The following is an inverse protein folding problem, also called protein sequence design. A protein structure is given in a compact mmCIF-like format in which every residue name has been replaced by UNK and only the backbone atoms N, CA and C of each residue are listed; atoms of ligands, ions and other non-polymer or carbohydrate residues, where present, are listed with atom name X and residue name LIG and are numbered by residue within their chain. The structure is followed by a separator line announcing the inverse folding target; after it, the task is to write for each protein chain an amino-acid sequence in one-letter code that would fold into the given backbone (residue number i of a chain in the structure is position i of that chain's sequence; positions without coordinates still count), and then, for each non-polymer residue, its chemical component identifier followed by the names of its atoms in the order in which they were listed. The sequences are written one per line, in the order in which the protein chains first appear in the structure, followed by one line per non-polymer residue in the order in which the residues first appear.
data_IF_734081168622
#
_entry.id   IF_734081168622
#
_cell.length_a   1.000
_cell.length_b   1.000
_cell.length_c   1.000
_cell.angle_alpha   90.00
_cell.angle_beta   90.00
_cell.angle_gamma   90.00
#
_symmetry.space_group_name_H-M   'P 1'
#
loop_
_entity.id
_entity.type
_entity.pdbx_description
1 polymer ?
#
# COMPACT_ATOMS: atom_id res chain seq x y z
N UNK A 1 -8.65 -4.83 29.85
CA UNK A 1 -7.83 -5.03 29.24
C UNK A 1 -7.96 -3.34 28.20
N UNK A 2 -7.19 -2.61 27.71
CA UNK A 2 -6.99 -1.71 27.14
C UNK A 2 -6.91 -1.94 25.66
N UNK A 3 -7.96 -1.34 24.95
CA UNK A 3 -8.15 -1.41 23.50
C UNK A 3 -6.87 -1.39 23.15
N UNK A 4 -5.63 -0.67 23.70
CA UNK A 4 -4.15 -0.24 22.84
C UNK A 4 -3.24 -1.99 23.56
N UNK A 5 -3.85 -2.38 24.45
CA UNK A 5 -3.04 -4.45 24.66
C UNK A 5 -3.39 -5.18 23.82
N UNK A 6 -4.77 -5.29 23.16
CA UNK A 6 -5.09 -5.96 22.38
C UNK A 6 -5.14 -5.74 20.64
N UNK A 7 -4.47 -4.41 20.15
CA UNK A 7 -4.02 -3.95 19.40
C UNK A 7 -2.69 -4.56 19.02
N UNK A 8 -1.60 -3.89 20.21
CA UNK A 8 -0.52 -4.53 20.58
C UNK A 8 -0.25 -6.21 20.57
N UNK A 9 -1.04 -6.84 21.21
CA UNK A 9 -0.78 -8.15 20.68
C UNK A 9 -0.98 -9.25 19.49
N UNK A 10 -2.07 -8.65 18.86
CA UNK A 10 -2.64 -8.77 17.95
C UNK A 10 -1.86 -8.63 16.27
N UNK A 11 -0.99 -7.37 16.68
CA UNK A 11 0.47 -7.19 15.80
C UNK A 11 1.62 -8.12 16.26
N UNK A 12 1.95 -7.98 17.61
CA UNK A 12 2.63 -9.11 17.60
C UNK A 12 2.31 -10.98 17.60
N UNK A 13 1.03 -11.43 17.24
CA UNK A 13 0.49 -12.42 16.93
C UNK A 13 0.76 -12.41 15.06
N UNK A 14 0.35 -11.26 14.73
CA UNK A 14 0.40 -11.12 13.08
C UNK A 14 1.91 -11.77 12.76
N UNK A 15 3.12 -10.45 13.33
CA UNK A 15 4.47 -10.73 13.16
C UNK A 15 4.90 -11.95 13.52
N UNK A 16 4.58 -12.82 14.42
CA UNK A 16 4.94 -13.80 14.76
C UNK A 16 4.62 -14.86 14.10
N UNK A 17 3.09 -15.04 13.39
CA UNK A 17 2.20 -15.96 12.51
C UNK A 17 3.39 -15.65 10.99
N UNK A 18 3.75 -14.22 10.89
CA UNK A 18 4.34 -13.98 9.56
C UNK A 18 6.30 -14.61 9.40
N UNK A 19 6.34 -14.49 10.95
CA UNK A 19 7.94 -14.85 11.09
C UNK A 19 7.86 -16.65 10.75
N UNK A 20 7.11 -16.99 11.33
CA UNK A 20 6.74 -18.80 11.58
C UNK A 20 6.74 -19.30 10.12
N UNK A 21 5.74 -18.37 9.16
CA UNK A 21 5.38 -18.82 8.37
C UNK A 21 6.41 -18.74 7.26
N UNK A 22 7.45 -17.92 7.61
CA UNK A 22 8.04 -17.45 6.52
C UNK A 22 9.51 -18.52 7.06
N UNK A 23 9.54 -19.03 8.21
CA UNK A 23 11.23 -19.53 8.65
C UNK A 23 10.07 -21.25 8.32
N UNK A 24 9.38 -21.66 8.24
CA UNK A 24 8.47 -23.09 7.89
C UNK A 24 7.75 -23.41 6.90
N UNK A 25 8.37 -22.39 5.80
CA UNK A 25 7.19 -22.43 4.76
C UNK A 25 6.95 -23.77 4.01
N UNK A 26 8.07 -24.66 3.85
CA UNK A 26 7.63 -26.23 3.35
C UNK A 26 6.53 -26.63 3.94
N UNK A 27 7.24 -26.82 5.72
CA UNK A 27 6.01 -28.00 6.34
C UNK A 27 4.67 -26.98 6.06
N UNK A 28 4.89 -25.34 6.06
CA UNK A 28 3.37 -25.09 6.20
C UNK A 28 2.54 -25.17 4.94
N UNK A 29 3.09 -25.35 3.45
CA UNK A 29 2.33 -25.43 2.66
C UNK A 29 2.31 -26.55 2.27
N UNK A 30 2.59 -28.14 2.72
CA UNK A 30 2.64 -29.23 2.59
C UNK A 30 1.50 -29.91 3.66
N UNK A 31 1.72 -28.72 4.93
CA UNK A 31 0.08 -29.15 5.72
C UNK A 31 -0.92 -28.67 5.34
N UNK A 32 -0.74 -27.27 4.42
CA UNK A 32 -2.21 -26.84 4.11
C UNK A 32 -2.64 -27.68 2.71
N UNK A 33 -1.62 -28.38 2.22
CA UNK A 33 -2.10 -28.75 1.13
C UNK A 33 -2.51 -30.32 1.26
N UNK A 34 -1.89 -30.97 2.58
CA UNK A 34 -2.10 -32.50 3.01
C UNK A 34 -3.73 -32.16 3.94
N UNK A 35 -3.95 -30.92 4.23
CA UNK A 35 -5.26 -30.66 4.66
C UNK A 35 -6.22 -30.75 3.62
N UNK A 36 -6.54 -29.22 2.66
CA UNK A 36 -7.03 -29.56 1.37
C UNK A 36 -7.08 -30.21 0.69
N UNK A 37 -6.50 -31.53 0.55
CA UNK A 37 -6.86 -32.89 -0.11
C UNK A 37 -7.69 -34.00 0.64
N UNK A 38 -7.83 -33.39 1.93
CA UNK A 38 -9.25 -34.21 2.75
C UNK A 38 -9.87 -33.65 2.64
N UNK A 39 -10.64 -32.80 2.06
CA UNK A 39 -11.85 -32.08 2.26
C UNK A 39 -12.37 -32.73 0.93
N UNK A 40 -13.47 -33.66 1.12
CA UNK A 40 -14.16 -34.69 -0.19
C UNK A 40 -14.49 -33.87 -1.37
N UNK A 41 -15.15 -32.59 -1.14
CA UNK A 41 -15.52 -31.83 -2.18
C UNK A 41 -14.70 -31.07 -2.76
N UNK A 42 -13.46 -30.91 -2.52
CA UNK A 42 -12.11 -30.03 -3.16
C UNK A 42 -11.21 -30.58 -4.18
N UNK A 43 -11.40 -29.93 -5.65
CA UNK A 43 -10.73 -30.70 -6.60
C UNK A 43 -9.22 -30.47 -6.42
N UNK A 44 -8.42 -31.22 -6.63
CA UNK A 44 -6.96 -31.65 -6.09
C UNK A 44 -5.99 -30.41 -6.84
N UNK A 45 -6.61 -29.88 -7.79
CA UNK A 45 -6.28 -28.85 -9.00
C UNK A 45 -6.15 -27.86 -7.66
N UNK A 46 -7.33 -27.01 -7.03
CA UNK A 46 -7.16 -25.95 -5.85
C UNK A 46 -6.46 -25.97 -4.82
N UNK A 47 -6.40 -27.36 -4.53
CA UNK A 47 -4.97 -27.43 -3.34
C UNK A 47 -3.44 -27.20 -3.65
N UNK A 48 -3.60 -27.83 -5.27
CA UNK A 48 -2.30 -27.29 -5.54
C UNK A 48 -2.16 -25.59 -5.66
N UNK A 49 -3.26 -25.35 -6.61
CA UNK A 49 -3.04 -23.72 -6.58
C UNK A 49 -2.66 -22.98 -5.64
N UNK A 50 -3.51 -23.27 -4.29
CA UNK A 50 -3.23 -22.50 -2.86
C UNK A 50 -2.11 -23.11 -2.64
N UNK A 51 -1.41 -24.53 -3.33
CA UNK A 51 0.24 -24.40 -2.41
C UNK A 51 1.13 -23.60 -3.62
N UNK A 52 0.76 -23.60 -4.53
CA UNK A 52 1.72 -22.56 -5.57
C UNK A 52 1.87 -21.04 -4.79
N UNK A 53 0.73 -20.85 -4.50
CA UNK A 53 0.46 -19.29 -3.81
C UNK A 53 0.96 -18.88 -3.13
N UNK A 54 1.15 -20.25 -2.02
CA UNK A 54 2.04 -20.03 -0.64
C UNK A 54 3.27 -19.69 -0.89
N UNK A 55 3.81 -20.89 -1.71
CA UNK A 55 5.25 -20.73 -2.07
C UNK A 55 5.48 -19.21 -2.54
N UNK A 56 4.47 -18.75 -3.83
CA UNK A 56 5.07 -17.65 -4.33
C UNK A 56 4.85 -16.63 -3.10
N UNK A 57 4.08 -16.66 -2.31
CA UNK A 57 4.01 -15.26 -1.23
C UNK A 57 5.04 -15.51 -0.53
N UNK A 58 5.34 -16.67 -0.42
CA UNK A 58 6.90 -17.03 0.65
C UNK A 58 7.77 -16.41 0.03
N UNK A 59 8.04 -16.95 -1.24
CA UNK A 59 9.39 -16.42 -1.91
C UNK A 59 9.32 -14.82 -2.01
N UNK A 60 8.71 -13.92 -2.42
CA UNK A 60 7.96 -12.90 -2.54
C UNK A 60 8.78 -11.83 -1.04
N UNK A 61 8.48 -13.18 0.41
CA UNK A 61 8.95 -12.35 1.69
C UNK A 61 10.06 -12.45 2.21
N UNK A 62 10.80 -13.44 1.40
CA UNK A 62 12.50 -13.94 1.60
C UNK A 62 13.24 -13.32 1.82
N UNK A 63 13.01 -12.24 1.49
CA UNK A 63 13.41 -10.87 1.95
C UNK A 63 13.68 -10.66 3.42
N UNK A 64 12.55 -11.12 4.16
CA UNK A 64 12.47 -10.74 5.25
C UNK A 64 12.92 -11.78 6.16
N UNK A 65 13.45 -12.58 5.78
CA UNK A 65 14.72 -14.13 6.34
C UNK A 65 15.91 -13.35 6.96
N UNK A 66 16.39 -12.03 5.45
CA UNK A 66 17.73 -11.85 5.83
C UNK A 66 17.49 -10.58 7.05
N UNK A 67 18.08 -10.44 8.15
CA UNK A 67 17.84 -9.83 9.14
C UNK A 67 18.41 -8.22 9.02
N UNK A 68 19.08 -8.10 7.89
CA UNK A 68 19.92 -6.86 7.29
C UNK A 68 18.82 -6.29 6.09
N UNK A 69 18.14 -7.39 5.31
CA UNK A 69 17.03 -6.77 4.88
C UNK A 69 15.44 -5.99 5.32
N UNK A 70 15.63 -7.02 6.54
CA UNK A 70 14.22 -6.70 7.13
C UNK A 70 15.00 -5.31 8.19
N UNK A 71 15.65 -5.31 8.67
CA UNK A 71 16.23 -3.85 8.98
C UNK A 71 16.66 -2.20 7.61
N UNK A 72 16.81 -2.64 6.39
CA UNK A 72 16.81 -2.11 5.97
C UNK A 72 15.12 -1.64 5.78
N UNK A 73 14.52 -2.56 5.16
CA UNK A 73 12.98 -2.35 5.04
C UNK A 73 11.97 -1.50 6.28
N UNK A 74 12.52 -2.19 7.59
CA UNK A 74 11.92 -1.26 8.48
C UNK A 74 12.54 0.15 8.97
N UNK A 75 13.68 0.24 8.47
CA UNK A 75 14.70 1.98 8.45
C UNK A 75 13.83 2.85 7.90
N UNK A 76 14.12 2.35 6.66
CA UNK A 76 13.69 2.75 5.09
C UNK A 76 11.94 3.22 5.36
N UNK A 77 10.80 2.80 5.43
CA UNK A 77 9.75 2.51 5.93
C UNK A 77 9.39 3.49 7.15
N UNK A 78 10.08 3.53 8.38
CA UNK A 78 10.06 4.22 9.37
C UNK A 78 10.14 5.80 9.10
N UNK A 79 11.69 5.83 8.16
CA UNK A 79 12.14 7.16 7.70
C UNK A 79 10.71 7.56 7.13
N UNK A 80 10.32 6.93 5.93
CA UNK A 80 9.23 7.39 5.12
C UNK A 80 8.15 8.01 5.49
N UNK A 81 7.68 7.72 6.55
CA UNK A 81 6.67 7.59 7.60
C UNK A 81 6.62 9.19 8.02
N UNK A 82 7.67 9.38 8.48
CA UNK A 82 8.09 10.51 9.18
C UNK A 82 8.50 11.66 8.55
N UNK A 83 9.21 11.23 6.98
CA UNK A 83 9.11 12.36 5.99
C UNK A 83 7.93 13.01 5.64
N UNK A 84 6.93 11.93 5.40
CA UNK A 84 5.46 12.05 4.75
C UNK A 84 4.85 13.17 6.14
N UNK A 85 5.01 12.83 7.59
CA UNK A 85 4.39 13.42 8.42
C UNK A 85 5.20 14.65 8.52
N UNK A 86 6.56 15.41 8.55
CA UNK A 86 7.22 16.06 8.51
C UNK A 86 6.73 16.83 7.08
N UNK A 87 6.41 15.95 5.77
CA UNK A 87 5.86 17.85 5.06
C UNK A 87 4.36 17.82 5.07
N UNK A 88 3.18 17.42 5.70
CA UNK A 88 2.05 17.86 6.13
C UNK A 88 2.42 18.68 7.23
N UNK A 89 3.00 18.76 7.97
CA UNK A 89 3.62 19.25 9.47
C UNK A 89 3.87 21.17 8.54
N UNK A 90 5.27 20.91 7.66
CA UNK A 90 5.37 21.76 7.35
C UNK A 90 4.96 22.56 6.04
N UNK A 91 3.88 21.86 5.42
CA UNK A 91 3.46 22.29 4.55
C UNK A 91 2.01 23.44 5.22
N UNK A 92 1.27 22.82 6.41
CA UNK A 92 0.37 23.43 7.57
C UNK A 92 1.32 24.77 7.90
N UNK A 93 2.48 24.89 8.37
CA UNK A 93 2.85 25.77 8.58
C UNK A 93 3.74 26.94 8.22
N UNK A 94 3.83 26.70 6.42
CA UNK A 94 4.29 27.58 5.95
C UNK A 94 3.15 28.62 5.24
N UNK A 95 1.61 28.41 5.46
CA UNK A 95 -0.01 28.51 5.46
C UNK A 95 0.08 29.22 6.68
N UNK A 96 0.77 29.41 8.11
CA UNK A 96 0.11 30.07 9.41
C UNK A 96 -0.57 29.00 10.25
N UNK A 97 -0.93 27.71 9.68
CA UNK A 97 -1.41 26.72 10.15
C UNK A 97 -0.57 26.39 11.45
N UNK A 98 -0.51 26.52 12.66
CA UNK A 98 0.25 26.31 13.75
C UNK A 98 -0.84 25.19 14.65
N UNK A 99 -0.55 23.51 14.33
CA UNK A 99 -1.01 22.40 15.16
C UNK A 99 0.34 21.52 15.30
N UNK A 100 0.19 20.94 16.66
CA UNK A 100 0.54 20.07 17.18
C UNK A 100 0.71 19.16 16.38
N UNK A 101 2.36 18.55 16.32
CA UNK A 101 2.80 17.27 15.36
C UNK A 101 1.90 16.14 15.15
N UNK A 102 1.35 16.00 16.41
CA UNK A 102 -0.25 14.78 16.55
C UNK A 102 -1.03 14.98 15.75
N UNK A 103 -1.41 16.42 15.49
CA UNK A 103 -2.82 16.80 14.95
C UNK A 103 -1.93 16.34 13.27
N UNK A 104 -0.84 16.70 12.77
CA UNK A 104 -0.22 16.57 11.32
C UNK A 104 0.04 14.77 11.41
N UNK A 105 0.10 13.75 12.39
CA UNK A 105 0.32 12.27 12.12
C UNK A 105 -1.22 12.34 12.12
N UNK A 106 -2.69 12.61 12.12
CA UNK A 106 -3.88 12.81 12.42
C UNK A 106 -3.84 12.73 10.49
N UNK A 107 -3.57 13.73 10.43
CA UNK A 107 -3.75 13.99 8.97
C UNK A 107 -3.31 13.17 8.14
N UNK A 108 -1.87 12.36 8.14
CA UNK A 108 -1.29 11.58 7.77
C UNK A 108 -1.76 10.13 7.66
N UNK A 109 -2.40 10.00 8.99
CA UNK A 109 -3.60 8.81 8.86
C UNK A 109 -5.08 8.75 8.25
N UNK A 110 -5.86 10.01 8.02
CA UNK A 110 -6.36 9.97 7.76
C UNK A 110 -6.27 9.56 6.30
N UNK A 111 -5.35 10.84 5.94
CA UNK A 111 -4.82 10.72 4.31
C UNK A 111 -4.33 8.98 3.68
N UNK A 112 -3.88 8.47 4.26
CA UNK A 112 -3.44 7.44 4.35
C UNK A 112 -4.40 6.16 3.57
N UNK A 113 -5.57 6.71 4.80
CA UNK A 113 -6.60 5.62 4.54
C UNK A 113 -7.45 6.15 3.35
N UNK A 114 -7.74 7.15 3.12
CA UNK A 114 -8.61 7.31 1.88
C UNK A 114 -7.95 7.46 0.76
N UNK A 115 -6.55 7.81 0.75
CA UNK A 115 -6.15 7.19 -1.16
C UNK A 115 -5.67 5.39 -0.72
N UNK A 116 -6.15 4.25 -0.16
CA UNK A 116 -6.25 3.36 -0.52
C UNK A 116 -7.45 3.12 -1.40
N UNK A 117 -8.63 3.98 -1.26
CA UNK A 117 -9.51 4.12 -2.49
C UNK A 117 -9.06 4.72 -3.53
N UNK A 118 -9.06 3.83 -4.70
CA UNK A 118 -8.83 4.68 -5.62
C UNK A 118 -10.05 5.25 -6.17
N UNK A 119 -10.51 6.31 -6.33
CA UNK A 119 -11.57 7.26 -6.22
C UNK A 119 -11.21 8.76 -7.11
N UNK A 120 -10.09 8.67 -7.60
CA UNK A 120 -9.83 9.81 -8.41
C UNK A 120 -8.12 9.53 -8.70
N UNK A 121 -8.40 10.37 -10.50
CA UNK A 121 -6.52 10.22 -10.83
C UNK A 121 -5.85 11.32 -10.14
N UNK A 122 -4.63 10.45 -9.80
CA UNK A 122 -3.72 11.22 -8.60
C UNK A 122 -4.39 11.53 -7.38
N UNK A 123 -5.21 11.32 -6.70
CA UNK A 123 -6.02 11.26 -5.45
C UNK A 123 -6.23 12.99 -5.70
N UNK A 124 -6.96 13.69 -6.71
CA UNK A 124 -7.09 15.12 -6.19
C UNK A 124 -8.29 14.91 -5.93
N UNK A 125 -8.66 16.11 -4.78
CA UNK A 125 -9.85 16.13 -4.23
C UNK A 125 -9.71 15.03 -3.15
N UNK A 126 -9.39 14.07 -2.77
CA UNK A 126 -9.24 12.89 -1.54
C UNK A 126 -8.12 13.49 -0.71
N UNK A 127 -7.12 14.05 -0.91
CA UNK A 127 -6.19 14.26 -0.23
C UNK A 127 -6.67 15.86 0.43
N UNK A 128 -7.44 17.00 -0.27
CA UNK A 128 -7.89 18.18 0.36
C UNK A 128 -9.00 17.75 1.35
N UNK A 129 -9.74 17.04 1.15
CA UNK A 129 -10.90 16.12 1.66
C UNK A 129 -10.39 15.88 3.33
N UNK A 130 -9.10 15.10 3.71
CA UNK A 130 -8.68 14.43 4.28
C UNK A 130 -7.94 15.51 4.78
N UNK A 131 -7.66 16.21 4.72
CA UNK A 131 -7.09 17.81 5.36
C UNK A 131 -8.04 18.80 5.90
N UNK A 132 -9.33 18.78 4.84
CA UNK A 132 -10.25 19.83 5.70
C UNK A 132 -11.36 18.94 6.96
N UNK A 133 -11.16 17.36 6.78
CA UNK A 133 -11.71 16.64 7.59
C UNK A 133 -11.43 17.12 8.89
N UNK A 134 -9.94 16.39 9.31
CA UNK A 134 -9.21 16.70 10.33
C UNK A 134 -9.38 17.68 10.37
N UNK A 135 -8.58 18.70 10.25
CA UNK A 135 -8.24 20.47 10.77
C UNK A 135 -9.52 21.03 10.96
N UNK A 136 -10.29 21.10 10.52
CA UNK A 136 -12.14 22.00 10.48
C UNK A 136 -12.21 21.34 12.54
N UNK A 137 -11.10 20.95 13.18
CA UNK A 137 -11.81 20.66 14.33
C UNK A 137 -10.84 21.26 15.13
N UNK A 138 -9.82 22.06 14.74
CA UNK A 138 -8.75 22.75 15.49
C UNK A 138 -8.47 23.98 14.31
N UNK A 139 -8.80 24.55 13.28
CA UNK A 139 -8.94 25.52 12.15
C UNK A 139 -10.44 25.90 11.48
N UNK A 140 -10.50 27.31 12.22
CA UNK A 140 -11.63 27.85 11.06
C UNK A 140 -11.67 27.93 9.82
N UNK A 141 -10.92 28.75 9.09
CA UNK A 141 -10.17 28.63 8.03
C UNK A 141 -10.01 27.98 7.44
N UNK A 142 -10.99 27.76 6.53
CA UNK A 142 -11.13 26.26 5.50
C UNK A 142 -10.44 26.25 4.45
N UNK A 143 -10.00 27.57 3.47
CA UNK A 143 -9.72 28.29 2.44
C UNK A 143 -7.94 28.06 2.91
N UNK A 144 -7.53 28.80 3.83
CA UNK A 144 -6.51 28.32 4.24
C UNK A 144 -5.74 27.07 4.08
N UNK A 145 -6.53 25.89 5.18
CA UNK A 145 -6.30 24.76 4.97
C UNK A 145 -6.18 24.07 3.18
N UNK A 146 -7.75 24.34 2.74
CA UNK A 146 -7.57 24.03 1.47
C UNK A 146 -6.18 24.19 0.29
N UNK A 147 -5.41 25.57 0.87
CA UNK A 147 -4.33 25.95 -0.06
C UNK A 147 -3.16 25.06 0.56
N UNK A 148 -2.96 25.25 2.28
CA UNK A 148 -1.99 24.26 2.32
C UNK A 148 -2.43 22.67 1.63
N UNK A 149 -3.38 22.21 1.75
CA UNK A 149 -3.22 20.86 1.37
C UNK A 149 -2.99 20.64 -0.37
N UNK A 150 -3.38 21.86 -0.67
CA UNK A 150 -3.12 21.83 -2.58
C UNK A 150 -1.35 21.94 -2.78
N UNK A 151 -0.81 22.90 -1.29
CA UNK A 151 0.58 22.92 -1.61
C UNK A 151 1.35 21.42 -1.53
N UNK A 152 0.95 20.72 -0.15
CA UNK A 152 1.42 19.70 0.20
C UNK A 152 1.07 18.51 -0.88
N UNK A 153 0.20 18.91 -1.46
CA UNK A 153 0.14 17.40 -2.80
C UNK A 153 0.61 18.02 -3.85
N UNK A 154 1.01 19.21 -4.58
CA UNK A 154 1.73 19.53 -5.91
C UNK A 154 3.18 19.37 -5.20
N UNK A 155 3.65 19.53 -4.04
CA UNK A 155 5.16 19.35 -3.69
C UNK A 155 5.62 17.89 -3.60
N UNK A 156 4.60 16.81 -3.66
CA UNK A 156 4.98 15.48 -3.85
C UNK A 156 5.02 15.09 -5.35
N UNK A 157 3.88 15.66 -5.32
CA UNK A 157 3.00 15.17 -7.05
C UNK A 157 3.69 15.56 -8.12
N UNK A 158 4.46 16.06 -7.99
CA UNK A 158 5.28 16.91 -9.49
C UNK A 158 6.32 16.65 -9.38
N UNK A 159 7.15 16.00 -8.41
CA UNK A 159 8.57 16.00 -8.94
C UNK A 159 8.44 13.96 -8.74
N UNK A 160 7.34 13.47 -7.84
CA UNK A 160 7.29 11.69 -8.19
C UNK A 160 7.26 11.87 -9.97
N UNK A 161 6.24 12.91 -10.65
CA UNK A 161 5.32 12.30 -11.80
C UNK A 161 6.40 12.79 -13.03
N UNK A 162 7.37 13.68 -12.53
CA UNK A 162 8.24 14.67 -13.43
C UNK A 162 9.19 13.70 -13.52
N UNK A 163 9.92 13.26 -12.40
CA UNK A 163 11.16 11.81 -12.18
C UNK A 163 10.27 10.95 -13.24
N UNK A 164 9.07 9.96 -13.30
CA UNK A 164 8.29 8.86 -13.74
C UNK A 164 8.28 9.25 -15.20
N UNK A 165 7.47 10.44 -15.45
CA UNK A 165 7.69 10.50 -17.00
C UNK A 165 9.23 10.77 -17.90
N UNK A 166 10.28 11.49 -17.42
CA UNK A 166 10.87 11.64 -17.83
C UNK A 166 12.15 10.22 -17.77
N UNK A 167 12.02 9.49 -16.95
CA UNK A 167 11.95 7.83 -17.33
C UNK A 167 11.68 7.20 -18.06
N UNK A 168 10.34 7.63 -17.89
CA UNK A 168 9.15 6.73 -19.41
C UNK A 168 9.85 6.88 -20.70
N UNK A 169 10.13 8.26 -21.01
CA UNK A 169 10.26 8.67 -22.07
C UNK A 169 11.91 8.40 -22.23
N UNK A 170 12.47 8.69 -21.28
CA UNK A 170 14.22 7.94 -22.17
C UNK A 170 14.13 6.33 -22.15
N UNK A 171 12.99 5.44 -21.59
CA UNK A 171 12.82 3.91 -21.67
C UNK A 171 12.47 3.59 -23.30
N UNK A 172 11.68 4.60 -24.29
CA UNK A 172 11.58 5.00 -25.84
C UNK A 172 10.43 3.76 -25.40
N UNK A 173 9.48 4.35 -24.37
CA UNK A 173 7.69 3.43 -24.00
C UNK A 173 7.03 4.73 -24.66
N UNK A 174 6.27 3.96 -24.96
CA UNK A 174 5.53 4.69 -26.27
C UNK A 174 3.68 4.21 -25.29
N UNK A 175 2.43 5.62 -25.54
CA UNK A 175 1.41 4.78 -24.90
C UNK A 175 0.89 3.66 -25.17
N UNK A 176 0.71 3.03 -26.76
CA UNK A 176 0.35 1.84 -27.19
C UNK A 176 1.42 0.71 -26.50
N UNK A 177 2.23 0.70 -26.01
CA UNK A 177 2.99 0.02 -25.30
C UNK A 177 2.40 -0.58 -24.19
N UNK A 178 1.88 0.75 -23.57
CA UNK A 178 1.58 0.23 -22.02
C UNK A 178 -0.11 -0.31 -22.42
N UNK A 179 -0.83 0.27 -23.24
CA UNK A 179 -1.97 -0.36 -23.58
C UNK A 179 -2.00 -2.14 -24.03
N UNK A 180 -0.99 -2.06 -25.17
CA UNK A 180 -0.89 -4.24 -25.15
C UNK A 180 -0.69 -4.65 -23.88
N UNK A 181 0.55 -3.85 -23.46
CA UNK A 181 1.09 -4.83 -21.99
C UNK A 181 -0.51 -5.22 -20.88
N UNK A 182 -1.15 -4.10 -21.11
CA UNK A 182 -2.61 -4.20 -20.51
C UNK A 182 -3.54 -5.07 -20.43
N UNK A 183 -3.71 -5.15 -22.17
CA UNK A 183 -4.56 -5.94 -22.82
C UNK A 183 -3.81 -7.57 -22.65
N UNK A 184 -2.74 -7.79 -23.01
CA UNK A 184 -1.83 -9.18 -22.72
C UNK A 184 -2.23 -9.35 -20.97
N UNK A 185 -2.12 -8.64 -20.00
CA UNK A 185 -2.50 -9.05 -18.31
C UNK A 185 -3.77 -9.39 -18.85
N UNK A 186 -4.57 -8.73 -19.14
CA UNK A 186 -6.50 -8.99 -19.07
C UNK A 186 -6.53 -10.16 -19.82
N UNK A 187 -6.00 -10.57 -20.70
CA UNK A 187 -6.43 -11.92 -21.23
C UNK A 187 -5.33 -13.23 -20.29
N UNK A 188 -4.93 -12.80 -20.10
CA UNK A 188 -4.13 -14.08 -18.78
C UNK A 188 -4.80 -14.07 -17.89
N UNK A 189 -5.43 -12.84 -17.33
CA UNK A 189 -6.47 -12.88 -16.03
C UNK A 189 -7.38 -13.63 -16.30
N UNK A 190 -7.97 -13.49 -17.21
CA UNK A 190 -9.73 -13.79 -17.95
C UNK A 190 -10.10 -14.67 -19.05
N UNK A 191 -9.28 -15.94 -18.71
CA UNK A 191 -9.30 -17.17 -20.21
C UNK A 191 -10.73 -17.40 -20.75
N UNK A 192 -11.86 -16.88 -20.00
CA UNK A 192 -13.39 -17.40 -20.14
C UNK A 192 -13.58 -16.22 -21.84
N UNK A 193 -12.82 -15.53 -22.13
CA UNK A 193 -13.27 -14.69 -22.93
C UNK A 193 -12.60 -14.80 -24.52
N UNK A 194 -11.55 -16.05 -24.26
CA UNK A 194 -11.08 -17.39 -25.50
C UNK A 194 -12.38 -18.27 -26.08
N UNK A 195 -13.44 -18.54 -25.66
CA UNK A 195 -13.87 -19.52 -25.99
C UNK A 195 -15.65 -18.77 -26.56
N UNK A 196 -15.54 -17.34 -26.40
CA UNK A 196 -16.57 -17.01 -27.70
C UNK A 196 -16.40 -16.00 -28.73
N UNK A 197 -14.84 -16.03 -28.96
CA UNK A 197 -14.78 -15.45 -30.49
C UNK A 197 -13.90 -16.27 -31.02
N UNK A 198 -13.96 -18.01 -30.86
CA UNK A 198 -13.76 -19.06 -31.86
C UNK A 198 -15.03 -19.48 -32.32
#
# INVERSE_FOLDING_TARGET
VSSAMLFGVAVCVGLVGAAAYLIWTGPVVRFVEACLCRIPFLPATVARKVANLLETGAAGLASLRSGRLLSGILVTSFLQWMLNGLTIHLSLWAFGIHVSPSVSAIVLGVTAVGVTIPSSPGYFGVIQFCFLLVLSLFVKDKETVFAASIYYHMSQWIPVTTVGMVYFLRAGLNIADVEDAKAQNDEISNPAERSSTQ
#
